data_IF_219380903487
#
_entry.id   IF_219380903487
#
_cell.length_a   1.000
_cell.length_b   1.000
_cell.length_c   1.000
_cell.angle_alpha   90.00
_cell.angle_beta   90.00
_cell.angle_gamma   90.00
#
_symmetry.space_group_name_H-M   'P 1'
#
loop_
_entity.id
_entity.type
_entity.pdbx_description
1 polymer ?
#
# COMPACT_ATOMS: atom_id res chain seq x y z
N UNK A 1 -1.79 15.09 29.98
CA UNK A 1 -0.97 14.55 29.15
C UNK A 1 0.06 13.58 29.75
N UNK A 2 0.08 13.45 31.07
CA UNK A 2 1.15 12.60 31.81
C UNK A 2 0.08 11.12 31.60
N UNK A 3 -0.91 10.70 32.08
CA UNK A 3 -1.63 9.76 31.95
C UNK A 3 -1.86 8.78 30.61
N UNK A 4 -1.93 9.30 29.56
CA UNK A 4 -1.62 8.92 28.39
C UNK A 4 -0.95 7.96 27.95
N UNK A 5 0.49 8.20 28.12
CA UNK A 5 2.19 7.74 28.24
C UNK A 5 1.77 6.40 28.58
N UNK A 6 1.06 6.22 29.95
CA UNK A 6 1.33 4.80 30.79
C UNK A 6 0.56 4.02 30.38
N UNK A 7 -0.51 3.68 29.49
CA UNK A 7 -1.25 2.85 29.08
C UNK A 7 -0.67 2.41 27.37
N UNK A 8 -0.13 2.73 26.88
CA UNK A 8 0.92 1.90 25.88
C UNK A 8 1.88 1.42 25.77
N UNK A 9 2.19 1.68 26.97
CA UNK A 9 3.20 0.76 27.88
C UNK A 9 3.24 -0.64 28.82
N UNK A 10 1.87 -0.77 29.03
CA UNK A 10 1.25 -1.94 29.82
C UNK A 10 0.20 -3.19 29.26
N UNK A 11 0.50 -3.05 27.81
CA UNK A 11 0.10 -4.32 26.58
C UNK A 11 1.52 -4.85 26.28
N UNK A 12 2.74 -4.68 26.23
CA UNK A 12 3.84 -5.61 26.06
C UNK A 12 4.21 -6.09 26.77
N UNK A 13 3.82 -6.24 28.25
CA UNK A 13 4.74 -7.22 28.90
C UNK A 13 3.56 -8.81 29.23
N UNK A 14 3.84 -9.71 28.66
CA UNK A 14 3.23 -10.65 28.39
C UNK A 14 3.84 -11.95 27.31
N UNK A 15 5.00 -12.10 26.84
CA UNK A 15 5.34 -13.05 25.89
C UNK A 15 7.07 -12.88 26.02
N UNK A 16 7.45 -13.77 26.87
CA UNK A 16 8.76 -14.37 27.00
C UNK A 16 8.69 -15.60 25.85
N UNK A 17 8.84 -15.52 24.81
CA UNK A 17 9.06 -16.20 24.22
C UNK A 17 10.26 -17.48 24.53
N UNK A 18 10.12 -18.25 25.19
CA UNK A 18 11.32 -18.93 25.40
C UNK A 18 12.32 -19.47 23.87
N UNK A 19 13.03 -19.38 23.58
CA UNK A 19 13.95 -19.57 22.65
C UNK A 19 14.67 -20.88 23.08
N UNK A 20 14.37 -22.10 22.72
CA UNK A 20 15.37 -23.00 22.83
C UNK A 20 17.00 -23.18 22.22
N UNK A 21 17.81 -23.07 23.10
CA UNK A 21 19.28 -23.88 22.33
C UNK A 21 19.01 -24.26 20.89
N UNK A 22 18.44 -25.34 21.18
CA UNK A 22 17.87 -26.01 19.54
C UNK A 22 17.39 -25.35 18.54
N UNK A 23 16.80 -24.37 18.61
CA UNK A 23 16.59 -23.84 17.07
C UNK A 23 17.34 -23.06 16.37
N UNK A 24 18.61 -22.95 17.39
CA UNK A 24 19.73 -21.65 16.37
C UNK A 24 20.81 -22.54 15.23
N UNK A 25 20.62 -24.23 15.85
CA UNK A 25 21.58 -25.10 15.56
C UNK A 25 20.97 -25.56 14.09
N UNK A 26 19.34 -25.54 14.60
CA UNK A 26 18.51 -26.38 13.59
C UNK A 26 18.20 -24.93 12.29
N UNK A 27 17.99 -23.74 12.75
CA UNK A 27 17.84 -22.52 11.43
C UNK A 27 18.94 -22.55 10.60
N UNK A 28 20.27 -22.86 11.13
CA UNK A 28 21.80 -23.32 10.55
C UNK A 28 21.56 -24.56 9.11
N UNK A 29 20.69 -25.52 9.95
CA UNK A 29 20.42 -26.77 8.90
C UNK A 29 19.64 -26.36 8.24
N UNK A 30 19.01 -25.81 8.33
CA UNK A 30 17.81 -25.30 7.22
C UNK A 30 17.58 -24.27 6.45
N UNK A 31 18.55 -23.22 6.53
CA UNK A 31 19.26 -22.60 5.74
C UNK A 31 20.18 -23.10 4.52
N UNK A 32 20.59 -24.20 4.52
CA UNK A 32 21.70 -25.02 3.64
C UNK A 32 20.66 -26.01 3.09
N UNK A 33 19.33 -25.81 3.19
CA UNK A 33 18.53 -26.75 1.87
C UNK A 33 17.84 -25.72 1.90
N UNK A 34 17.25 -24.80 2.52
CA UNK A 34 16.16 -23.61 1.94
C UNK A 34 17.20 -23.26 0.66
N UNK A 35 18.76 -23.05 0.56
CA UNK A 35 19.01 -22.30 -1.32
C UNK A 35 18.59 -23.29 -2.26
N UNK A 36 18.10 -24.56 -1.89
CA UNK A 36 17.64 -25.14 -3.40
C UNK A 36 15.91 -24.90 -3.32
N UNK A 37 15.50 -24.35 -2.37
CA UNK A 37 13.79 -24.02 -2.38
C UNK A 37 13.55 -22.77 -3.08
N UNK A 38 14.56 -21.79 -2.72
CA UNK A 38 14.41 -20.41 -2.84
C UNK A 38 14.89 -19.67 -4.32
N UNK A 39 14.71 -21.25 -4.94
CA UNK A 39 14.61 -20.15 -6.67
C UNK A 39 13.54 -20.29 -7.92
N UNK A 40 12.41 -20.90 -6.62
CA UNK A 40 10.76 -20.80 -7.22
C UNK A 40 9.87 -19.57 -7.26
N UNK A 41 10.01 -18.94 -5.92
CA UNK A 41 9.10 -18.28 -5.54
C UNK A 41 9.52 -16.72 -4.99
N UNK A 42 8.98 -16.10 -6.36
CA UNK A 42 9.65 -14.56 -5.55
C UNK A 42 8.41 -13.49 -6.16
N UNK A 43 8.33 -12.36 -5.46
CA UNK A 43 7.99 -11.02 -5.79
C UNK A 43 9.14 -10.57 -7.08
N UNK A 44 8.35 -9.48 -7.64
CA UNK A 44 8.91 -8.68 -8.81
C UNK A 44 10.00 -8.25 -8.23
N UNK A 45 11.47 -8.83 -8.98
CA UNK A 45 12.80 -8.17 -9.01
C UNK A 45 13.00 -6.70 -8.57
N UNK A 46 13.61 -6.77 -8.16
CA UNK A 46 14.12 -5.08 -7.45
C UNK A 46 14.99 -4.46 -8.11
N UNK A 47 15.78 -3.17 -8.92
CA UNK A 47 16.86 -2.97 -9.29
C UNK A 47 17.86 -2.86 -8.39
N UNK A 48 17.54 -3.07 -6.99
CA UNK A 48 18.56 -2.67 -5.59
C UNK A 48 18.62 -4.07 -4.32
N UNK A 49 19.03 -4.05 -4.05
CA UNK A 49 19.34 -5.03 -2.67
C UNK A 49 18.18 -4.72 -1.50
N UNK A 50 17.73 -3.57 -1.17
CA UNK A 50 17.15 -2.69 -0.60
C UNK A 50 15.90 -2.35 -1.67
N UNK A 51 14.92 -2.98 -1.66
CA UNK A 51 13.84 -2.59 -2.08
C UNK A 51 13.10 -1.88 -2.17
N UNK A 52 12.55 -0.58 -3.07
CA UNK A 52 11.57 0.13 -2.86
C UNK A 52 10.07 -0.47 -2.21
N UNK A 53 10.26 -1.41 -3.16
CA UNK A 53 8.63 -2.46 -2.85
C UNK A 53 8.79 -3.27 -1.90
N UNK A 54 8.23 -3.74 -0.88
CA UNK A 54 8.67 -4.90 -0.34
C UNK A 54 8.49 -5.70 -0.91
N UNK A 55 9.24 -7.21 -0.36
CA UNK A 55 9.02 -8.33 -1.40
C UNK A 55 8.01 -9.62 -0.47
N UNK A 56 7.18 -9.50 0.47
CA UNK A 56 6.20 -10.12 0.98
C UNK A 56 4.65 -9.65 0.53
N UNK A 57 4.57 -8.11 0.95
CA UNK A 57 3.21 -7.87 0.77
C UNK A 57 3.15 -6.54 -0.78
N UNK A 58 4.14 -6.65 -1.43
CA UNK A 58 3.96 -6.03 -2.78
C UNK A 58 3.65 -6.12 -3.71
N UNK A 59 2.69 -6.27 -4.19
CA UNK A 59 1.25 -6.69 -5.23
C UNK A 59 0.45 -7.65 -4.17
N UNK A 60 0.61 -7.68 -2.68
CA UNK A 60 -0.32 -8.22 -1.61
C UNK A 60 -0.91 -9.28 -1.38
N UNK A 61 -0.22 -10.39 -2.56
CA UNK A 61 0.05 -11.58 -2.07
C UNK A 61 1.52 -12.17 -0.79
N UNK A 62 1.29 -12.38 0.01
CA UNK A 62 2.44 -12.93 0.97
C UNK A 62 3.02 -13.85 0.39
N UNK A 63 4.44 -14.01 0.25
CA UNK A 63 5.26 -14.89 -0.01
C UNK A 63 5.64 -16.44 0.57
N UNK A 64 4.63 -17.35 0.86
CA UNK A 64 4.99 -18.52 1.35
C UNK A 64 6.57 -19.55 0.58
N UNK A 65 7.17 -19.38 1.50
CA UNK A 65 8.15 -20.34 1.08
C UNK A 65 9.66 -19.43 1.22
N UNK A 66 9.14 -18.04 1.09
CA UNK A 66 10.17 -17.15 1.15
C UNK A 66 11.38 -16.75 2.60
N UNK A 67 12.04 -16.20 2.81
CA UNK A 67 12.36 -15.49 3.94
C UNK A 67 12.00 -14.13 3.65
N UNK A 68 11.20 -13.76 4.24
CA UNK A 68 10.26 -12.15 4.61
C UNK A 68 10.88 -11.66 5.80
N UNK A 69 11.96 -11.76 6.37
CA UNK A 69 12.21 -11.50 7.57
C UNK A 69 12.72 -9.68 7.23
N UNK A 70 12.27 -9.16 7.91
CA UNK A 70 12.87 -7.03 7.59
C UNK A 70 14.42 -7.19 8.26
N UNK A 71 14.64 -6.01 7.10
CA UNK A 71 16.63 -5.89 7.05
C UNK A 71 16.14 -5.38 8.98
N UNK A 72 17.68 -5.50 9.57
CA UNK A 72 18.29 -5.21 10.44
C UNK A 72 18.38 -3.69 10.63
N UNK A 73 17.61 -2.65 10.78
CA UNK A 73 17.50 -1.07 10.58
C UNK A 73 18.30 -0.74 12.05
N UNK A 74 18.55 0.90 11.92
CA UNK A 74 19.22 1.20 13.27
C UNK A 74 18.30 1.25 14.83
N UNK A 75 16.71 0.89 14.64
CA UNK A 75 16.43 0.72 16.14
C UNK A 75 16.82 -0.41 16.06
N UNK A 76 16.43 -1.48 15.20
CA UNK A 76 16.15 -2.63 15.66
C UNK A 76 17.64 -3.15 16.07
N UNK A 77 18.92 -2.78 15.88
CA UNK A 77 19.75 -2.92 16.19
C UNK A 77 20.51 -2.52 17.54
N UNK A 78 19.85 -1.21 17.86
CA UNK A 78 19.91 -0.21 19.03
C UNK A 78 19.31 -0.98 20.07
N UNK A 79 18.01 -1.93 19.58
CA UNK A 79 16.97 -2.69 21.26
C UNK A 79 17.76 -4.15 20.92
N UNK A 80 18.82 -4.37 20.39
CA UNK A 80 19.62 -5.62 20.29
C UNK A 80 18.56 -6.65 19.81
N UNK A 81 17.72 -6.12 18.74
CA UNK A 81 16.99 -7.39 18.02
C UNK A 81 17.08 -7.57 17.00
N UNK A 82 18.40 -7.89 16.57
CA UNK A 82 19.39 -8.11 15.16
C UNK A 82 19.35 -9.32 15.23
N UNK A 83 19.18 -10.19 16.32
CA UNK A 83 18.83 -11.91 15.69
C UNK A 83 17.64 -12.18 16.10
N UNK A 84 16.96 -11.96 16.61
CA UNK A 84 15.43 -11.93 17.05
C UNK A 84 14.33 -12.05 15.47
N UNK A 85 13.41 -12.94 16.00
CA UNK A 85 12.76 -12.72 14.75
C UNK A 85 11.38 -11.29 14.36
N UNK A 86 11.77 -10.86 16.04
CA UNK A 86 10.83 -9.76 15.61
C UNK A 86 12.10 -8.47 15.63
N UNK A 87 11.01 -7.90 14.59
CA UNK A 87 12.02 -6.74 14.26
C UNK A 87 11.22 -5.23 14.34
N UNK A 88 11.35 -4.38 15.31
CA UNK A 88 11.12 -3.56 15.39
C UNK A 88 11.91 -1.98 14.64
N UNK A 89 10.96 -0.72 13.54
CA UNK A 89 11.92 -0.12 13.06
C UNK A 89 10.98 1.28 12.55
N UNK A 90 11.51 1.85 11.79
CA UNK A 90 10.53 3.07 11.83
C UNK A 90 10.95 4.03 10.38
N UNK A 91 10.51 4.82 9.91
CA UNK A 91 11.26 5.87 8.95
C UNK A 91 10.08 7.13 9.00
N UNK A 92 11.24 8.53 8.53
CA UNK A 92 10.72 9.84 8.61
C UNK A 92 10.79 10.10 7.22
N UNK A 93 9.51 10.84 6.57
CA UNK A 93 9.70 11.68 5.51
C UNK A 93 9.00 12.22 5.44
N UNK A 94 9.87 13.89 4.94
CA UNK A 94 9.19 15.10 4.72
C UNK A 94 9.58 15.02 3.20
N UNK A 95 8.17 15.69 2.38
CA UNK A 95 8.24 16.16 0.94
C UNK A 95 8.22 17.03 1.02
N UNK A 96 7.79 17.54 -0.82
CA UNK A 96 7.83 19.21 -0.91
C UNK A 96 8.02 19.34 -1.86
N UNK A 97 7.11 20.01 -2.94
CA UNK A 97 6.99 20.33 -3.97
C UNK A 97 6.53 21.42 -4.61
N UNK A 98 6.54 21.76 -5.92
CA UNK A 98 6.54 23.31 -6.48
C UNK A 98 5.47 22.74 -7.70
N UNK A 99 4.48 23.30 -7.51
CA UNK A 99 3.12 23.22 -8.59
C UNK A 99 2.99 24.45 -9.47
N UNK A 100 2.20 24.02 -10.72
CA UNK A 100 1.63 25.16 -11.13
C UNK A 100 0.32 25.44 -10.54
N UNK A 101 -0.44 24.87 -9.60
CA UNK A 101 -1.60 25.02 -8.76
C UNK A 101 -0.69 25.94 -7.84
N UNK A 102 -1.85 26.63 -7.30
CA UNK A 102 -1.73 27.76 -6.22
C UNK A 102 -2.33 27.05 -5.22
N UNK A 103 -3.67 26.56 -5.31
CA UNK A 103 -4.56 26.45 -3.87
C UNK A 103 -4.67 24.66 -3.46
N UNK A 104 -5.08 23.97 -4.69
CA UNK A 104 -4.99 22.37 -4.69
C UNK A 104 -4.14 21.79 -5.51
N UNK A 105 -3.41 20.89 -5.25
CA UNK A 105 -3.20 19.77 -6.39
C UNK A 105 -4.04 18.56 -6.89
N UNK A 106 -5.83 18.24 -5.71
CA UNK A 106 -6.39 17.87 -5.81
C UNK A 106 -7.10 18.08 -7.53
N UNK A 107 -7.54 16.84 -8.48
CA UNK A 107 -7.37 15.38 -7.59
C UNK A 107 -6.34 14.67 -6.87
N UNK A 108 -4.90 14.78 -7.32
CA UNK A 108 -3.71 14.14 -7.03
C UNK A 108 -4.16 14.21 -5.49
N UNK A 109 -3.45 13.07 -4.92
CA UNK A 109 -3.32 12.25 -3.34
C UNK A 109 -1.87 12.75 -2.71
N UNK A 110 -1.37 12.75 -1.60
CA UNK A 110 -0.31 12.40 -1.02
C UNK A 110 0.50 13.84 -0.71
N UNK A 111 0.84 14.02 -2.05
CA UNK A 111 1.30 15.84 -2.00
C UNK A 111 0.77 17.63 -2.26
N UNK A 112 -0.86 16.93 -2.03
CA UNK A 112 -2.29 17.81 -2.12
C UNK A 112 -2.27 19.18 -1.71
N UNK A 113 -1.38 19.72 -0.70
CA UNK A 113 -1.06 21.29 -0.56
C UNK A 113 0.11 21.63 -1.55
N UNK A 114 -0.36 22.89 -2.73
CA UNK A 114 1.00 22.66 -3.45
C UNK A 114 2.33 23.95 -3.00
N UNK A 115 3.17 24.01 -3.42
CA UNK A 115 3.84 24.99 -2.89
C UNK A 115 4.50 24.80 -1.90
N UNK A 116 4.43 23.77 -0.87
CA UNK A 116 5.02 23.63 0.28
C UNK A 116 5.69 22.52 1.22
N UNK A 117 6.43 22.29 1.81
CA UNK A 117 7.17 20.82 2.64
C UNK A 117 5.82 20.74 3.46
N UNK A 118 5.58 19.75 3.79
CA UNK A 118 5.15 18.72 4.87
C UNK A 118 5.92 17.56 5.41
N UNK A 119 5.66 16.46 5.93
CA UNK A 119 6.15 16.11 6.69
C UNK A 119 5.19 15.12 6.72
N UNK A 120 5.32 14.23 5.61
CA UNK A 120 4.16 13.51 5.21
C UNK A 120 4.21 11.80 5.77
N UNK A 121 5.27 11.37 6.12
CA UNK A 121 5.26 10.24 7.17
C UNK A 121 6.27 10.21 7.74
N UNK A 122 6.01 9.52 9.43
CA UNK A 122 6.88 9.01 10.25
C UNK A 122 6.28 7.53 10.96
N UNK A 123 6.57 6.38 10.32
CA UNK A 123 5.86 4.84 10.58
C UNK A 123 6.70 4.39 11.53
N UNK A 124 6.19 3.72 12.12
CA UNK A 124 6.81 2.56 13.40
C UNK A 124 6.34 1.30 12.66
N UNK A 125 7.19 0.60 12.70
CA UNK A 125 6.60 -1.17 12.06
C UNK A 125 7.23 -1.99 13.36
N UNK A 126 6.24 -2.87 13.71
CA UNK A 126 7.00 -4.12 14.94
C UNK A 126 6.34 -5.47 13.91
N UNK A 127 7.72 -6.13 13.08
CA UNK A 127 7.16 -7.05 12.84
C UNK A 127 7.68 -8.10 12.78
N UNK A 128 7.08 -9.19 13.30
CA UNK A 128 6.84 -10.77 13.36
C UNK A 128 6.75 -11.73 12.33
N UNK A 129 7.06 -11.94 11.60
CA UNK A 129 7.05 -12.98 10.34
C UNK A 129 7.23 -14.43 10.89
N UNK A 130 6.00 -14.96 10.14
CA UNK A 130 6.07 -16.96 10.81
C UNK A 130 6.90 -17.09 9.77
N UNK A 131 7.65 -18.08 10.28
CA UNK A 131 8.59 -19.24 9.62
C UNK A 131 7.87 -20.09 8.49
N UNK A 132 7.66 -19.24 7.05
CA UNK A 132 6.79 -19.87 6.30
C UNK A 132 7.68 -20.84 5.22
N UNK A 133 9.40 -20.94 5.60
CA UNK A 133 9.85 -22.07 4.58
C UNK A 133 10.09 -23.07 5.28
N UNK A 134 9.48 -23.63 7.16
CA UNK A 134 9.67 -24.99 7.57
C UNK A 134 8.52 -25.47 6.94
N UNK A 135 8.11 -26.60 7.05
CA UNK A 135 7.58 -27.54 6.39
C UNK A 135 6.36 -28.81 7.65
N UNK A 136 7.48 -28.44 8.99
CA UNK A 136 7.03 -29.56 10.04
C UNK A 136 5.74 -29.03 11.70
N UNK A 137 5.68 -27.45 11.34
CA UNK A 137 5.15 -26.89 12.22
C UNK A 137 4.48 -25.54 12.42
N UNK A 138 2.61 -25.83 12.98
CA UNK A 138 2.21 -24.35 12.99
C UNK A 138 3.45 -23.08 13.23
N UNK A 139 3.41 -22.03 12.39
CA UNK A 139 4.39 -20.73 13.13
C UNK A 139 3.31 -19.47 13.35
N UNK A 140 3.65 -18.62 13.96
CA UNK A 140 2.86 -17.33 14.17
C UNK A 140 3.48 -16.26 14.46
N UNK A 141 3.03 -15.67 14.05
CA UNK A 141 3.82 -14.35 13.70
C UNK A 141 2.52 -12.97 14.00
N UNK A 142 3.12 -11.51 13.87
CA UNK A 142 1.73 -10.17 13.99
C UNK A 142 2.90 -9.35 12.79
N UNK A 143 1.99 -7.99 13.06
CA UNK A 143 2.31 -6.99 12.02
C UNK A 143 1.51 -6.25 12.76
N UNK A 144 2.30 -4.71 12.81
CA UNK A 144 1.46 -3.39 13.56
C UNK A 144 2.60 -2.36 12.37
N UNK A 145 1.66 -1.56 11.76
CA UNK A 145 2.56 -0.24 11.10
C UNK A 145 1.61 1.18 11.82
N UNK A 146 2.06 1.66 12.52
CA UNK A 146 1.14 2.98 12.89
C UNK A 146 2.30 4.49 12.11
N UNK A 147 1.51 5.17 11.45
CA UNK A 147 1.80 6.50 10.63
C UNK A 147 1.59 7.71 11.36
N UNK A 148 2.42 8.48 11.53
CA UNK A 148 1.82 10.27 11.70
C UNK A 148 2.40 10.92 10.68
N UNK A 149 1.68 12.31 10.85
CA UNK A 149 1.92 12.85 9.44
C UNK A 149 0.68 13.32 8.62
N UNK A 150 0.78 13.93 7.36
CA UNK A 150 -0.17 14.30 6.71
C UNK A 150 -1.01 12.93 5.95
N UNK A 151 -0.25 11.83 5.44
CA UNK A 151 -0.52 10.74 5.13
C UNK A 151 -1.30 9.77 6.07
N UNK A 152 -1.61 9.89 6.76
CA UNK A 152 -2.40 9.40 7.85
C UNK A 152 -3.94 9.35 7.49
N UNK A 153 -4.54 10.09 6.37
CA UNK A 153 -5.64 10.78 5.72
C UNK A 153 -5.95 9.20 5.12
N UNK A 154 -4.76 8.97 4.46
CA UNK A 154 -5.03 7.49 2.95
C UNK A 154 -5.09 6.15 4.07
N UNK A 155 -4.78 6.25 5.12
CA UNK A 155 -5.48 4.69 5.82
C UNK A 155 -6.75 4.87 6.64
N UNK A 156 -7.02 6.09 7.07
CA UNK A 156 -7.93 6.26 7.97
C UNK A 156 -9.10 5.11 7.42
N UNK A 157 -9.57 4.22 8.27
CA UNK A 157 -11.54 3.53 8.19
C UNK A 157 -12.38 4.11 8.98
N UNK A 158 -13.40 3.93 8.52
CA UNK A 158 -14.84 4.17 9.40
C UNK A 158 -14.76 3.41 10.40
N UNK A 159 -15.39 3.88 11.81
CA UNK A 159 -15.41 3.17 12.83
C UNK A 159 -14.14 2.64 13.76
N UNK A 160 -12.61 3.78 13.04
CA UNK A 160 -11.81 3.53 13.52
C UNK A 160 -11.29 4.60 14.26
N UNK A 161 -10.99 5.58 15.81
CA UNK A 161 -10.70 6.81 16.00
C UNK A 161 -9.66 7.72 15.70
N UNK A 162 -8.56 7.30 14.34
CA UNK A 162 -8.19 8.27 13.40
C UNK A 162 -9.29 8.50 12.31
N UNK A 163 -10.35 8.14 12.13
CA UNK A 163 -11.56 8.48 11.20
C UNK A 163 -11.83 10.07 11.81
N UNK A 164 -11.88 10.29 13.37
CA UNK A 164 -12.46 11.40 13.46
C UNK A 164 -11.46 12.69 13.62
N UNK A 165 -9.91 12.26 13.57
CA UNK A 165 -9.69 13.20 13.15
C UNK A 165 -9.18 13.83 11.82
N UNK A 166 -9.97 12.84 10.97
CA UNK A 166 -9.78 13.05 9.34
C UNK A 166 -11.61 14.50 9.33
N UNK A 167 -12.23 13.52 10.01
CA UNK A 167 -13.61 14.37 9.87
C UNK A 167 -13.63 16.02 10.86
N UNK A 168 -12.85 16.08 11.91
CA UNK A 168 -12.58 17.05 12.23
C UNK A 168 -11.38 18.05 11.41
N UNK A 169 -10.98 17.45 9.67
CA UNK A 169 -9.96 18.42 8.75
C UNK A 169 -8.91 18.67 9.74
N UNK A 170 -8.34 17.67 10.52
CA UNK A 170 -6.99 18.09 10.79
C UNK A 170 -5.69 17.77 10.23
N UNK A 171 -4.92 18.32 9.79
CA UNK A 171 -4.00 18.24 8.15
C UNK A 171 -2.80 16.74 8.76
N UNK A 172 -2.53 16.94 10.07
CA UNK A 172 -1.79 16.43 10.76
C UNK A 172 -2.31 15.16 11.62
N UNK A 173 -1.95 13.78 11.30
CA UNK A 173 -3.11 12.66 12.61
C UNK A 173 -1.93 11.38 12.85
N UNK A 174 -2.50 10.38 13.46
CA UNK A 174 -1.93 9.36 12.89
C UNK A 174 -2.86 8.36 12.41
N UNK A 175 -2.84 7.15 12.23
CA UNK A 175 -3.64 5.68 12.18
C UNK A 175 -2.59 4.39 12.29
N UNK A 176 -3.09 3.88 13.13
CA UNK A 176 -2.66 2.17 13.42
C UNK A 176 -3.13 1.27 12.06
N UNK A 177 -2.84 1.84 10.59
CA UNK A 177 -3.35 1.42 9.75
C UNK A 177 -3.16 -0.10 9.44
N UNK A 178 -2.15 -0.76 10.14
CA UNK A 178 -2.12 -1.99 10.00
C UNK A 178 -1.98 -2.67 11.45
N UNK A 179 -2.46 -3.69 11.69
CA UNK A 179 -2.67 -4.38 12.66
C UNK A 179 -3.64 -5.95 12.43
N UNK A 180 -2.74 -7.10 12.34
CA UNK A 180 -2.61 -8.27 11.82
C UNK A 180 -1.95 -9.01 13.02
N UNK A 181 -2.84 -10.87 12.59
CA UNK A 181 -2.41 -11.95 13.45
C UNK A 181 -1.74 -12.58 12.36
N UNK A 182 -0.64 -13.28 12.55
CA UNK A 182 -0.37 -14.10 11.39
C UNK A 182 -0.12 -15.68 11.87
N UNK A 183 -1.06 -16.75 10.96
CA UNK A 183 -0.57 -18.09 11.37
C UNK A 183 -0.52 -19.23 10.23
N UNK A 184 0.89 -19.40 9.91
CA UNK A 184 1.04 -20.28 9.09
C UNK A 184 1.08 -21.93 9.22
N UNK A 185 0.28 -22.82 8.31
CA UNK A 185 -0.18 -24.05 8.44
C UNK A 185 0.67 -24.90 7.33
N UNK A 186 1.72 -25.29 7.78
CA UNK A 186 2.57 -25.91 6.54
C UNK A 186 1.63 -27.00 6.11
N UNK A 187 1.35 -27.99 6.12
CA UNK A 187 0.26 -28.96 6.21
C UNK A 187 -1.19 -28.83 5.50
N UNK A 188 -1.58 -27.68 5.24
CA UNK A 188 -2.42 -27.46 4.38
C UNK A 188 -2.11 -26.91 2.91
N UNK A 189 -2.39 -27.50 1.67
CA UNK A 189 -1.97 -27.25 0.54
C UNK A 189 -0.14 -27.71 0.51
N UNK A 190 0.85 -26.94 -0.12
CA UNK A 190 2.16 -26.65 0.02
C UNK A 190 2.29 -25.51 1.33
N UNK A 191 1.89 -25.14 2.03
CA UNK A 191 1.26 -24.18 2.76
C UNK A 191 0.45 -22.72 2.62
N UNK A 192 -0.32 -22.98 3.81
CA UNK A 192 -1.35 -21.97 4.47
C UNK A 192 -0.74 -20.80 4.74
N UNK A 193 -0.82 -19.12 4.61
CA UNK A 193 -0.56 -18.45 5.69
C UNK A 193 -1.96 -18.02 5.80
N UNK A 194 -2.66 -17.70 6.80
CA UNK A 194 -3.78 -16.95 7.55
C UNK A 194 -3.14 -15.73 8.33
N UNK A 195 -4.08 -14.38 7.67
CA UNK A 195 -3.68 -13.48 8.38
C UNK A 195 -5.07 -12.71 8.87
N UNK A 196 -5.32 -12.42 10.08
CA UNK A 196 -6.45 -11.59 10.50
C UNK A 196 -6.07 -10.43 11.36
N UNK A 197 -7.07 -9.37 11.07
CA UNK A 197 -7.01 -7.91 11.30
C UNK A 197 -7.34 -6.85 10.72
N UNK A 198 -6.39 -6.26 10.85
CA UNK A 198 -6.72 -4.68 9.33
C UNK A 198 -5.29 -4.87 8.99
N UNK A 199 -5.02 -4.74 8.07
CA UNK A 199 -4.14 -4.98 6.47
C UNK A 199 -4.96 -3.83 5.68
N UNK A 200 -3.70 -3.55 4.99
CA UNK A 200 -3.71 -2.88 3.48
C UNK A 200 -4.59 -4.00 2.57
N UNK A 201 -5.71 -3.29 1.70
CA UNK A 201 -5.60 -3.65 0.20
C UNK A 201 -4.22 -4.52 -0.44
N UNK A 202 -5.19 -5.36 -0.92
CA UNK A 202 -3.69 -6.69 -1.63
C UNK A 202 -3.04 -6.27 -3.20
N UNK A 203 -4.20 -5.30 -3.59
CA UNK A 203 -3.92 -5.25 -5.24
C UNK A 203 -3.10 -4.37 -5.71
N UNK A 204 -2.35 -3.32 -5.32
CA UNK A 204 -1.61 -2.30 -5.92
C UNK A 204 0.06 -2.74 -6.07
N UNK A 205 0.22 -1.90 -6.90
CA UNK A 205 1.67 -1.91 -7.42
C UNK A 205 2.29 -0.54 -6.35
N UNK A 206 1.36 0.22 -6.07
CA UNK A 206 2.38 1.27 -5.52
C UNK A 206 1.32 0.70 -3.91
N UNK A 207 2.32 1.44 -3.03
CA UNK A 207 2.28 1.64 -1.47
C UNK A 207 1.82 2.38 -0.83
N UNK A 208 0.91 2.26 0.48
CA UNK A 208 0.43 3.28 1.40
C UNK A 208 2.40 3.86 1.94
N UNK A 209 3.21 2.97 1.81
CA UNK A 209 4.25 3.38 2.69
C UNK A 209 5.06 3.78 1.59
N UNK A 210 5.97 5.47 1.94
CA UNK A 210 6.69 6.01 1.54
C UNK A 210 7.92 5.34 1.11
N UNK A 211 8.06 4.05 2.12
CA UNK A 211 9.69 3.36 1.86
C UNK A 211 9.61 2.46 0.71
N UNK A 212 8.27 2.32 0.33
CA UNK A 212 7.48 0.78 -0.68
C UNK A 212 7.38 1.42 -2.07
N UNK A 213 7.58 2.72 -2.38
CA UNK A 213 7.22 3.30 -3.92
C UNK A 213 8.49 3.50 -4.23
N UNK A 214 8.62 3.29 -5.60
CA UNK A 214 9.91 3.88 -6.46
C UNK A 214 9.94 5.45 -6.59
N UNK A 215 8.52 6.30 -6.59
CA UNK A 215 8.74 7.46 -6.76
C UNK A 215 8.15 8.27 -5.42
N UNK A 216 8.16 9.50 -5.20
CA UNK A 216 7.65 9.98 -4.00
C UNK A 216 6.06 10.62 -4.65
N UNK A 217 5.75 10.80 -5.67
CA UNK A 217 4.34 11.32 -5.90
C UNK A 217 3.15 9.93 -6.13
N UNK A 218 2.50 9.42 -5.80
CA UNK A 218 1.03 8.48 -5.96
C UNK A 218 0.67 8.80 -7.49
N UNK A 219 0.04 7.84 -8.49
CA UNK A 219 -0.46 8.02 -9.36
C UNK A 219 -2.32 8.49 -9.18
N UNK A 220 -2.74 8.89 -10.22
CA UNK A 220 -4.57 9.66 -9.79
C UNK A 220 -5.16 8.19 -9.73
N UNK A 221 -4.62 7.07 -9.98
CA UNK A 221 -5.41 5.71 -9.88
C UNK A 221 -5.02 5.55 -8.58
N UNK A 222 -4.30 5.41 -8.10
CA UNK A 222 -4.14 4.45 -6.64
C UNK A 222 -5.01 6.11 -5.47
N UNK A 223 -5.20 6.87 -6.09
CA UNK A 223 -5.92 7.83 -5.65
C UNK A 223 -7.06 7.83 -4.66
N UNK A 224 -7.65 6.82 -5.97
CA UNK A 224 -9.31 6.71 -5.67
C UNK A 224 -9.41 5.19 -5.51
N UNK A 225 -9.19 4.14 -5.08
CA UNK A 225 -9.05 3.04 -4.74
C UNK A 225 -9.28 2.23 -3.40
N UNK A 226 -9.77 1.23 -3.15
CA UNK A 226 -9.86 0.97 -1.28
C UNK A 226 -8.35 0.84 -0.69
N UNK A 227 -8.41 1.64 0.64
CA UNK A 227 -6.55 1.25 0.96
C UNK A 227 -6.44 0.39 1.96
N UNK A 228 -7.59 -0.10 2.70
CA UNK A 228 -7.43 -1.17 4.12
C UNK A 228 -8.99 -2.03 3.97
N UNK A 229 -8.73 -3.17 4.76
CA UNK A 229 -9.51 -4.04 5.24
C UNK A 229 -9.32 -4.65 6.61
N UNK A 230 -10.50 -5.40 6.97
CA UNK A 230 -10.49 -5.31 8.47
C UNK A 230 -11.22 -7.13 8.25
N UNK A 231 -10.58 -8.16 8.38
CA UNK A 231 -10.98 -9.18 8.60
C UNK A 231 -10.14 -10.45 8.25
N UNK A 232 -10.36 -11.39 7.85
CA UNK A 232 -9.47 -12.78 7.68
C UNK A 232 -9.00 -12.88 6.40
N UNK A 233 -7.64 -13.22 5.45
CA UNK A 233 -7.09 -13.65 4.50
C UNK A 233 -6.59 -15.20 4.60
N UNK A 234 -6.72 -15.61 3.93
CA UNK A 234 -6.08 -16.92 3.62
C UNK A 234 -5.04 -16.99 2.52
N UNK A 235 -4.01 -17.13 2.31
CA UNK A 235 -3.29 -17.25 1.29
C UNK A 235 -2.29 -18.82 1.39
N UNK A 236 -2.87 -19.88 -0.10
CA UNK A 236 -2.62 -21.20 -0.20
C UNK A 236 -1.31 -21.03 -1.28
N UNK A 237 -0.16 -21.78 -1.01
CA UNK A 237 0.35 -22.32 -2.00
C UNK A 237 0.46 -23.24 -2.27
N UNK A 238 0.10 -23.57 -4.22
CA UNK A 238 -0.29 -24.52 -4.85
C UNK A 238 0.90 -24.80 -5.91
N UNK A 239 1.48 -25.49 -5.14
CA UNK A 239 3.19 -25.84 -6.15
C UNK A 239 3.90 -24.62 -6.06
N UNK A 240 5.11 -24.74 -7.00
CA UNK A 240 5.90 -23.46 -6.84
C UNK A 240 5.44 -22.72 -8.17
N UNK A 241 4.75 -21.94 -8.54
CA UNK A 241 4.43 -20.63 -9.49
C UNK A 241 2.80 -20.39 -8.85
N UNK A 242 2.43 -20.93 -8.34
CA UNK A 242 1.02 -20.46 -7.94
C UNK A 242 0.67 -20.10 -6.52
N UNK A 243 -0.15 -19.27 -6.20
CA UNK A 243 -1.14 -18.79 -5.09
C UNK A 243 -2.17 -18.56 -5.20
N UNK A 244 -3.06 -19.07 -4.33
CA UNK A 244 -4.74 -18.28 -4.47
C UNK A 244 -4.78 -18.00 -2.68
N UNK A 245 -5.22 -17.03 -3.15
CA UNK A 245 -5.87 -16.17 -1.99
C UNK A 245 -7.52 -15.99 -1.72
N UNK A 246 -7.99 -16.39 -0.39
CA UNK A 246 -9.36 -15.83 -0.35
C UNK A 246 -9.69 -14.82 1.00
N UNK A 247 -10.23 -14.65 0.99
CA UNK A 247 -10.83 -13.60 2.37
C UNK A 247 -12.31 -13.37 2.06
N UNK A 248 -12.67 -12.79 3.58
CA UNK A 248 -13.52 -12.15 3.96
C UNK A 248 -13.39 -10.91 4.85
N UNK A 249 -13.94 -9.71 4.77
CA UNK A 249 -13.55 -8.46 5.66
C UNK A 249 -15.12 -7.29 5.56
N UNK A 250 -14.48 -6.99 6.57
CA UNK A 250 -16.20 -6.12 7.00
C UNK A 250 -16.61 -4.75 5.92
N UNK A 251 -16.04 -4.97 4.34
CA UNK A 251 -16.15 -3.78 3.67
C UNK A 251 -14.16 -2.20 3.79
N UNK A 252 -14.62 -1.63 2.96
CA UNK A 252 -13.19 -1.09 2.44
C UNK A 252 -13.11 0.18 3.28
N UNK A 253 -11.82 -0.13 3.85
CA UNK A 253 -11.83 1.23 4.95
C UNK A 253 -13.02 1.24 6.14
N UNK A 254 -13.02 0.14 6.61
CA UNK A 254 -14.43 -0.46 7.30
C UNK A 254 -13.66 -1.17 8.57
N UNK A 255 -13.86 -0.46 9.79
CA UNK A 255 -14.31 -1.54 11.00
C UNK A 255 -15.13 -2.27 11.01
N UNK A 256 -15.39 -3.76 11.71
CA UNK A 256 -16.03 -4.71 11.83
C UNK A 256 -17.34 -4.24 12.56
N UNK A 257 -17.09 -3.35 13.90
CA UNK A 257 -18.73 -2.33 14.72
C UNK A 257 -18.74 -1.51 14.26
N UNK A 258 -18.46 -1.09 12.99
CA UNK A 258 -18.95 0.10 12.46
C UNK A 258 -20.44 -0.13 11.58
N UNK A 259 -21.12 0.97 11.89
CA UNK A 259 -22.90 0.35 11.26
C UNK A 259 -22.97 0.22 9.99
N UNK A 260 -21.96 0.58 9.16
CA UNK A 260 -22.04 0.67 8.02
C UNK A 260 -21.22 -0.44 7.30
N UNK A 261 -20.60 -1.54 8.43
CA UNK A 261 -19.95 -2.52 7.75
C UNK A 261 -20.70 -3.63 7.34
N UNK A 262 -20.34 -3.85 6.08
CA UNK A 262 -20.76 -4.85 4.90
C UNK A 262 -20.14 -6.07 5.11
N UNK A 263 -20.58 -7.55 4.66
CA UNK A 263 -19.80 -8.32 4.41
C UNK A 263 -19.17 -8.10 2.99
N UNK A 264 -17.47 -8.19 3.00
CA UNK A 264 -16.93 -8.09 1.31
C UNK A 264 -15.71 -9.13 1.11
N UNK A 265 -15.84 -9.74 0.06
CA UNK A 265 -15.19 -11.14 -0.36
C UNK A 265 -13.94 -10.79 -0.91
N UNK A 266 -13.14 -11.26 -1.36
CA UNK A 266 -11.56 -11.29 -1.75
C UNK A 266 -11.45 -12.62 -2.64
N UNK A 267 -10.93 -12.72 -3.96
CA UNK A 267 -9.82 -14.10 -4.62
C UNK A 267 -9.39 -13.61 -5.40
N UNK A 268 -8.51 -13.90 -5.30
CA UNK A 268 -6.86 -13.51 -6.02
C UNK A 268 -6.18 -14.54 -5.91
N UNK A 269 -5.47 -14.73 -7.06
CA UNK A 269 -4.78 -15.56 -7.72
C UNK A 269 -3.15 -14.62 -8.22
N UNK A 270 -2.02 -15.60 -8.22
CA UNK A 270 -0.77 -15.22 -8.17
C UNK A 270 0.10 -16.05 -9.04
N UNK A 271 0.53 -16.00 -10.57
CA UNK A 271 1.24 -16.70 -10.88
C UNK A 271 2.91 -16.12 -11.03
N UNK A 272 3.96 -16.77 -10.68
CA UNK A 272 5.48 -16.40 -11.49
C UNK A 272 5.53 -17.06 -12.17
N UNK A 273 6.33 -16.89 -13.04
CA UNK A 273 6.77 -18.12 -14.49
C UNK A 273 8.05 -18.65 -13.81
N UNK A 274 8.26 -19.83 -15.17
CA UNK A 274 9.53 -20.88 -14.48
C UNK A 274 10.88 -19.64 -14.16
N UNK A 275 11.15 -19.03 -15.13
CA UNK A 275 12.63 -18.11 -15.30
C UNK A 275 12.25 -16.98 -14.27
N UNK A 276 11.24 -16.94 -13.36
CA UNK A 276 11.19 -15.59 -12.15
C UNK A 276 11.02 -14.55 -13.29
N UNK A 277 10.54 -14.17 -14.43
CA UNK A 277 10.81 -13.02 -15.10
C UNK A 277 9.47 -11.96 -14.87
N UNK A 278 8.21 -13.02 -14.97
CA UNK A 278 6.92 -12.54 -14.73
C UNK A 278 6.11 -12.83 -13.74
N UNK A 279 5.70 -11.68 -13.07
CA UNK A 279 4.64 -12.04 -12.21
C UNK A 279 3.64 -11.85 -12.39
N UNK A 280 2.15 -12.09 -12.10
CA UNK A 280 0.76 -12.07 -12.79
C UNK A 280 0.02 -12.16 -11.11
N UNK A 281 -0.25 -11.10 -10.64
CA UNK A 281 -1.70 -11.18 -9.61
C UNK A 281 -2.83 -10.48 -9.84
N UNK A 282 -3.64 -10.96 -9.57
CA UNK A 282 -5.02 -10.05 -9.67
C UNK A 282 -6.11 -11.13 -9.49
N UNK A 283 -7.54 -10.59 -9.62
CA UNK A 283 -8.78 -11.08 -9.38
C UNK A 283 -10.10 -10.37 -8.90
N UNK A 284 -10.84 -10.67 -7.50
CA UNK A 284 -11.46 -10.11 -7.30
C UNK A 284 -10.90 -9.46 -5.44
N UNK A 285 -10.69 -8.11 -5.77
CA UNK A 285 -10.16 -7.32 -4.54
C UNK A 285 -11.13 -6.92 -3.62
N UNK A 286 -12.17 -6.59 -4.16
CA UNK A 286 -13.51 -6.78 -3.01
C UNK A 286 -15.08 -6.83 -4.02
N UNK A 287 -15.78 -7.57 -2.87
CA UNK A 287 -17.04 -7.84 -4.10
C UNK A 287 -17.90 -7.87 -2.86
N UNK A 288 -19.04 -7.23 -2.46
CA UNK A 288 -20.03 -6.87 -1.33
C UNK A 288 -21.40 -6.52 -2.19
N UNK A 289 -22.12 -5.76 -1.25
CA UNK A 289 -23.35 -5.74 -2.14
C UNK A 289 -23.06 -4.82 -2.95
N UNK A 290 -22.05 -3.86 -2.69
CA UNK A 290 -21.85 -2.39 -3.88
C UNK A 290 -22.32 -1.27 -3.50
N UNK A 291 -23.36 -1.03 -2.39
CA UNK A 291 -24.09 0.35 -1.92
C UNK A 291 -23.11 1.23 -1.69
N UNK A 292 -23.53 2.23 -2.21
CA UNK A 292 -22.76 3.23 -1.77
C UNK A 292 -23.41 4.13 -0.27
N UNK A 293 -22.71 3.59 0.85
CA UNK A 293 -22.72 4.93 2.09
C UNK A 293 -22.16 5.58 2.28
N UNK A 294 -21.05 6.15 2.01
CA UNK A 294 -19.46 7.11 2.08
C UNK A 294 -18.45 6.55 1.74
N UNK A 295 -17.29 7.66 0.96
CA UNK A 295 -16.21 7.19 0.47
C UNK A 295 -15.90 6.25 -0.36
N UNK A 296 -15.35 5.21 0.04
CA UNK A 296 -14.72 3.69 -0.65
C UNK A 296 -15.73 2.56 -0.17
N UNK A 297 -16.94 2.63 0.97
CA UNK A 297 -17.35 1.85 1.29
C UNK A 297 -18.48 1.43 0.56
N UNK A 298 -18.03 -0.26 0.43
CA UNK A 298 -18.73 -1.10 -1.01
C UNK A 298 -18.53 -0.57 -2.35
N UNK A 299 -17.37 -0.33 -2.40
CA UNK A 299 -16.73 -0.10 -3.91
C UNK A 299 -16.09 -1.45 -4.07
N UNK A 300 -16.73 -2.13 -5.51
CA UNK A 300 -15.72 -3.23 -5.94
C UNK A 300 -14.93 -2.40 -6.29
N UNK A 301 -14.21 -4.05 -6.18
CA UNK A 301 -13.10 -3.63 -7.48
C UNK A 301 -12.51 -4.88 -8.32
N UNK A 302 -12.10 -5.12 -9.52
CA UNK A 302 -11.21 -6.01 -9.92
C UNK A 302 -10.19 -5.77 -10.24
N UNK A 303 -9.27 -5.85 -9.94
CA UNK A 303 -7.55 -5.12 -10.47
C UNK A 303 -7.05 -6.72 -10.64
N UNK A 304 -5.82 -6.73 -11.64
CA UNK A 304 -4.85 -7.46 -12.00
C UNK A 304 -3.38 -6.53 -12.50
N UNK A 305 -2.21 -6.75 -12.07
CA UNK A 305 -1.14 -6.66 -11.82
C UNK A 305 0.06 -7.51 -12.86
N UNK A 306 0.80 -6.88 -13.01
CA UNK A 306 2.15 -8.01 -13.88
C UNK A 306 2.95 -6.96 -13.70
N UNK A 307 3.65 -7.99 -13.13
CA UNK A 307 5.59 -7.21 -13.55
C UNK A 307 6.32 -8.23 -14.21
N UNK A 308 7.09 -7.42 -15.04
CA UNK A 308 7.79 -8.14 -15.64
C UNK A 308 9.40 -7.41 -15.60
N UNK A 309 10.16 -8.88 -16.06
CA UNK A 309 12.01 -8.29 -16.04
C UNK A 309 12.57 -8.28 -17.62
N UNK A 310 12.77 -7.09 -18.03
CA UNK A 310 13.64 -7.69 -19.49
C UNK A 310 15.39 -7.89 -19.09
N UNK A 311 15.72 -7.85 -18.05
CA UNK A 311 16.79 -7.96 -18.08
C UNK A 311 17.13 -7.74 -16.30
N UNK A 312 18.62 -7.54 -16.03
CA UNK A 312 19.22 -6.92 -14.87
C UNK A 312 19.21 -5.69 -14.52
N UNK A 313 18.96 -4.90 -15.12
CA UNK A 313 18.91 -3.36 -15.08
C UNK A 313 17.43 -2.69 -15.41
N UNK A 314 16.40 -3.59 -15.55
CA UNK A 314 15.53 -2.87 -16.65
C UNK A 314 14.40 -3.93 -16.19
N UNK A 315 13.01 -3.54 -15.73
CA UNK A 315 11.61 -3.91 -15.26
C UNK A 315 11.12 -3.21 -15.77
N UNK A 316 9.76 -3.53 -15.54
CA UNK A 316 8.30 -2.96 -15.31
C UNK A 316 7.45 -3.60 -14.54
N UNK A 317 6.09 -2.72 -14.25
CA UNK A 317 5.23 -2.85 -13.57
C UNK A 317 3.97 -2.15 -14.27
N UNK A 318 2.81 -2.97 -14.20
CA UNK A 318 1.71 -3.10 -14.40
C UNK A 318 0.76 -3.10 -13.55
N UNK A 319 -0.53 -2.67 -13.85
CA UNK A 319 -1.70 -2.20 -13.18
C UNK A 319 -2.87 -1.85 -13.90
N UNK A 320 -3.54 -2.49 -13.90
CA UNK A 320 -5.25 -2.23 -14.32
C UNK A 320 -6.11 -2.72 -13.22
N UNK A 321 -7.59 -1.82 -12.98
CA UNK A 321 -8.47 -2.23 -12.54
C UNK A 321 -10.01 -1.86 -13.45
N UNK A 322 -10.88 -2.69 -12.56
CA UNK A 322 -12.32 -1.32 -12.34
C UNK A 322 -12.87 -1.75 -11.46
N UNK A 323 -13.55 -0.24 -11.45
CA UNK A 323 -14.25 -0.27 -9.72
C UNK A 323 -15.80 -0.19 -10.32
N UNK A 324 -16.71 -0.14 -9.60
CA UNK A 324 -18.06 0.07 -9.36
C UNK A 324 -18.54 0.52 -8.26
N UNK A 325 -19.70 1.00 -8.14
CA UNK A 325 -20.45 1.13 -6.92
C UNK A 325 -21.94 1.98 -7.61
N UNK A 326 -23.23 1.04 -6.56
CA UNK A 326 -24.32 1.69 -6.87
C UNK A 326 -24.63 2.26 -6.13
N UNK A 327 -25.65 3.83 -6.20
CA UNK A 327 -26.19 4.85 -5.54
C UNK A 327 -25.00 6.09 -5.41
N UNK A 328 -23.73 5.82 -6.25
CA UNK A 328 -23.24 6.39 -5.25
C UNK A 328 -23.17 8.10 -5.76
N UNK A 329 -22.92 8.73 -5.17
CA UNK A 329 -22.68 10.47 -5.39
C UNK A 329 -21.22 11.35 -6.26
N UNK A 330 -21.24 11.80 -7.06
CA UNK A 330 -20.25 12.61 -7.33
C UNK A 330 -19.45 13.14 -6.20
N UNK A 331 -18.06 13.11 -6.55
CA UNK A 331 -16.94 13.18 -5.39
C UNK A 331 -16.99 12.08 -4.71
N UNK A 332 -17.52 11.19 -4.29
CA UNK A 332 -17.64 10.03 -3.54
C UNK A 332 -15.92 9.60 -2.35
N UNK A 333 -15.17 10.22 -3.21
CA UNK A 333 -13.67 9.99 -2.81
C UNK A 333 -12.91 11.14 -1.38
N UNK A 334 -12.52 10.44 -0.25
CA UNK A 334 -12.06 11.63 0.81
C UNK A 334 -11.34 12.52 0.35
N UNK A 335 -10.30 12.39 -0.93
CA UNK A 335 -9.35 13.31 -1.59
C UNK A 335 -9.93 14.35 -2.48
N UNK A 336 -10.68 14.37 -2.98
CA UNK A 336 -11.24 14.86 -4.50
C UNK A 336 -12.76 16.04 -4.05
N UNK A 337 -13.16 15.62 -3.12
CA UNK A 337 -14.26 16.72 -2.46
C UNK A 337 -13.82 17.97 -3.01
N UNK A 338 -14.94 19.19 -2.75
CA UNK A 338 -14.68 20.17 -2.71
C UNK A 338 -13.29 20.92 -2.53
N UNK A 339 -13.17 22.24 -2.87
CA UNK A 339 -11.66 22.84 -2.79
C UNK A 339 -10.92 23.27 -1.43
N UNK A 340 -10.65 22.43 -0.55
CA UNK A 340 -10.49 22.67 0.80
C UNK A 340 -9.35 21.60 0.71
N UNK A 341 -8.07 22.16 1.10
CA UNK A 341 -6.96 21.07 1.10
C UNK A 341 -6.78 19.97 2.22
N UNK A 342 -7.87 19.93 2.75
CA UNK A 342 -8.20 19.07 3.69
C UNK A 342 -9.81 18.78 4.10
N UNK A 343 -10.25 17.33 3.24
CA UNK A 343 -11.75 17.68 3.13
C UNK A 343 -12.69 17.11 4.29
N UNK A 344 -13.91 17.54 4.37
CA UNK A 344 -14.71 16.54 5.01
C UNK A 344 -15.88 16.57 4.21
N UNK A 345 -16.13 16.71 3.52
CA UNK A 345 -18.00 16.81 2.78
C UNK A 345 -17.49 16.19 1.53
N UNK A 346 -16.83 14.87 1.88
CA UNK A 346 -17.05 13.90 0.60
C UNK A 346 -18.39 13.28 0.16
N UNK A 347 -18.43 13.01 -0.97
CA UNK A 347 -19.83 12.67 -1.38
C UNK A 347 -21.21 13.07 -1.32
N UNK A 348 -20.79 14.56 -1.37
CA UNK A 348 -22.00 15.70 -0.77
C UNK A 348 -22.51 16.20 -2.45
N UNK A 349 -21.58 15.23 -3.32
CA UNK A 349 -22.57 15.84 -4.76
C UNK A 349 -23.50 15.35 -4.94
N UNK A 350 -24.56 15.54 -6.55
CA UNK A 350 -25.74 14.93 -6.84
C UNK A 350 -25.43 13.68 -7.22
N UNK A 351 -26.64 12.69 -6.57
CA UNK A 351 -26.90 11.09 -7.21
C UNK A 351 -26.26 10.96 -8.42
N UNK A 352 -25.54 9.82 -8.68
CA UNK A 352 -25.39 9.22 -9.86
C UNK A 352 -26.55 8.49 -10.45
N UNK A 353 -26.87 8.38 -11.25
CA UNK A 353 -27.97 7.43 -11.43
C UNK A 353 -27.57 6.24 -11.96
N UNK A 354 -28.41 5.34 -11.66
CA UNK A 354 -27.55 3.63 -11.77
C UNK A 354 -26.22 3.49 -10.87
N UNK A 355 -25.25 2.43 -11.97
CA UNK A 355 -24.22 2.20 -11.61
C UNK A 355 -23.07 3.38 -11.62
N UNK A 356 -22.14 3.85 -10.64
CA UNK A 356 -20.92 4.53 -10.43
C UNK A 356 -19.63 3.75 -11.08
N UNK A 357 -18.73 3.90 -12.47
CA UNK A 357 -18.10 2.84 -12.85
C UNK A 357 -16.34 4.25 -12.65
N UNK A 358 -15.99 3.36 -12.72
CA UNK A 358 -14.44 3.98 -13.06
C UNK A 358 -13.28 2.82 -13.67
N UNK A 359 -12.54 3.11 -14.82
CA UNK A 359 -11.16 2.22 -14.76
C UNK A 359 -10.01 3.10 -15.33
N UNK A 360 -9.11 2.26 -14.28
CA UNK A 360 -7.63 2.40 -13.82
C UNK A 360 -6.58 1.84 -14.79
N UNK A 361 -5.34 2.27 -14.82
CA UNK A 361 -4.06 1.79 -15.81
C UNK A 361 -3.19 2.71 -15.03
N UNK A 362 -2.50 1.98 -14.62
CA UNK A 362 -0.32 2.49 -14.51
C UNK A 362 0.12 1.60 -15.01
N UNK A 363 1.38 2.10 -15.31
CA UNK A 363 2.90 1.45 -15.96
C UNK A 363 3.69 2.06 -15.00
N UNK A 364 4.78 1.49 -14.59
CA UNK A 364 6.21 1.77 -14.02
C UNK A 364 7.02 1.08 -15.16
N UNK A 365 8.53 1.73 -15.57
CA UNK A 365 9.37 1.28 -15.56
C UNK A 365 10.36 1.64 -14.99
N UNK A 366 11.39 0.68 -14.31
CA UNK A 366 12.70 1.40 -13.91
C UNK A 366 13.90 0.48 -14.30
N UNK A 367 14.31 1.69 -14.57
CA UNK A 367 16.03 1.70 -14.80
C UNK A 367 17.28 1.79 -13.93
N UNK A 368 17.53 0.65 -13.61
CA UNK A 368 18.78 0.55 -12.42
C UNK A 368 20.30 1.36 -13.14
N UNK A 369 20.76 2.55 -12.67
CA UNK A 369 22.19 3.46 -13.85
C UNK A 369 22.92 3.24 -12.73
N UNK A 370 23.07 2.68 -11.69
CA UNK A 370 24.00 2.67 -10.54
C UNK A 370 23.53 1.39 -9.77
N UNK A 371 24.86 1.30 -8.80
CA UNK A 371 24.11 0.48 -7.09
C UNK A 371 23.68 1.05 -6.71
N UNK A 372 23.36 2.57 -6.65
CA UNK A 372 22.77 3.35 -5.65
C UNK A 372 21.71 4.52 -6.53
N UNK A 373 21.58 4.18 -7.82
CA UNK A 373 20.98 5.08 -8.37
C UNK A 373 20.14 4.25 -9.61
N UNK A 374 18.79 4.63 -9.82
CA UNK A 374 17.60 4.00 -10.84
C UNK A 374 16.97 5.86 -11.16
N UNK A 375 16.35 5.35 -12.23
CA UNK A 375 15.10 6.53 -13.21
C UNK A 375 13.67 5.33 -13.10
N UNK A 376 13.30 6.00 -11.94
CA UNK A 376 11.19 5.95 -12.71
C UNK A 376 10.62 6.43 -13.35
N UNK A 377 9.89 5.85 -14.56
CA UNK A 377 9.16 6.67 -15.26
C UNK A 377 7.61 5.87 -14.83
N UNK A 378 6.86 6.81 -14.94
CA UNK A 378 5.59 6.24 -14.58
C UNK A 378 4.31 6.99 -15.59
N UNK A 379 3.16 6.34 -16.08
CA UNK A 379 2.46 6.63 -16.98
C UNK A 379 0.99 6.24 -16.69
N UNK A 380 0.16 7.24 -16.13
CA UNK A 380 -1.26 6.58 -15.23
C UNK A 380 -2.39 6.75 -16.50
N UNK A 381 -3.25 6.61 -16.30
CA UNK A 381 -4.90 6.48 -16.75
C UNK A 381 -5.73 6.04 -15.82
N UNK A 382 -6.58 7.57 -15.68
CA UNK A 382 -7.93 6.95 -15.09
C UNK A 382 -9.10 8.04 -15.68
N UNK A 383 -9.98 7.24 -15.82
CA UNK A 383 -11.34 7.35 -16.43
C UNK A 383 -12.55 6.87 -15.20
N UNK A 384 -12.65 8.50 -15.24
CA UNK A 384 -14.22 8.72 -13.90
C UNK A 384 -15.16 9.08 -14.51
N UNK A 385 -16.15 8.38 -15.70
CA UNK A 385 -17.18 8.97 -16.55
C UNK A 385 -18.18 9.89 -15.53
N UNK A 386 -18.44 9.48 -14.51
CA UNK A 386 -19.53 10.08 -13.86
C UNK A 386 -19.17 10.67 -12.74
N UNK A 387 -18.27 10.81 -12.15
CA UNK A 387 -17.14 11.87 -11.66
C UNK A 387 -17.31 11.41 -9.98
N UNK A 388 -17.47 10.34 -9.94
CA UNK A 388 -17.91 9.12 -8.76
C UNK A 388 -16.62 9.37 -8.25
N UNK A 389 -15.47 9.03 -8.27
CA UNK A 389 -14.48 9.10 -7.58
C UNK A 389 -13.51 10.51 -7.56
N UNK A 390 -13.52 11.50 -8.62
CA UNK A 390 -12.59 12.50 -8.91
C UNK A 390 -13.61 13.66 -8.40
N UNK A 391 -14.66 13.86 -8.36
CA UNK A 391 -15.96 14.76 -8.21
C UNK A 391 -16.33 15.34 -9.69
N UNK A 392 -15.46 14.99 -11.22
CA UNK A 392 -15.72 15.60 -12.06
C UNK A 392 -15.48 14.42 -13.08
N UNK A 393 -16.54 14.51 -14.11
CA UNK A 393 -16.66 13.93 -15.49
C UNK A 393 -15.95 13.71 -16.10
N UNK A 394 -14.67 13.29 -16.00
CA UNK A 394 -13.66 13.00 -17.02
C UNK A 394 -12.61 11.87 -17.46
N UNK A 395 -11.76 12.05 -18.35
CA UNK A 395 -10.67 10.88 -18.04
C UNK A 395 -9.45 11.84 -17.68
N UNK A 396 -8.57 11.06 -17.15
CA UNK A 396 -7.22 11.74 -16.57
C UNK A 396 -6.15 10.83 -17.46
N UNK A 397 -4.77 11.21 -17.97
CA UNK A 397 -3.63 11.02 -17.31
C UNK A 397 -2.55 11.74 -16.65
N UNK A 398 -1.75 10.83 -15.87
CA UNK A 398 -0.27 11.00 -15.42
C UNK A 398 0.98 10.66 -15.86
N UNK A 399 1.73 11.49 -16.00
CA UNK A 399 3.16 10.89 -16.62
C UNK A 399 4.23 11.45 -15.75
N UNK A 400 5.19 10.84 -14.88
CA UNK A 400 5.95 11.55 -14.03
C UNK A 400 7.26 10.40 -14.63
N UNK A 401 8.68 11.40 -14.63
CA UNK A 401 9.77 10.83 -14.49
C UNK A 401 10.41 11.60 -12.98
N UNK A 402 11.29 10.14 -12.62
CA UNK A 402 11.98 10.58 -11.23
C UNK A 402 13.22 9.54 -11.09
N UNK A 403 14.37 9.96 -10.40
CA UNK A 403 15.27 9.73 -10.14
C UNK A 403 15.86 9.67 -8.58
N UNK A 404 16.25 8.37 -8.29
CA UNK A 404 16.28 8.01 -6.64
C UNK A 404 17.33 7.29 -6.62
N UNK A 405 18.16 8.29 -5.77
CA UNK A 405 19.47 8.07 -5.26
C UNK A 405 19.58 7.92 -3.70
N UNK A 406 20.59 6.44 -3.46
CA UNK A 406 20.71 6.05 -1.93
C UNK A 406 21.67 6.52 -1.67
N UNK A 407 21.76 7.50 -0.67
CA UNK A 407 23.45 7.75 0.09
C UNK A 407 23.67 6.80 0.78
N UNK A 408 23.06 6.17 1.81
CA UNK A 408 23.28 4.55 1.83
C UNK A 408 21.93 3.87 2.09
N UNK A 409 22.00 2.55 2.72
CA UNK A 409 21.24 1.80 3.15
C UNK A 409 19.63 2.06 4.21
N UNK A 410 19.95 3.60 4.33
CA UNK A 410 19.06 3.88 5.29
C UNK A 410 18.10 5.16 4.74
N UNK A 411 19.16 6.11 3.84
CA UNK A 411 18.87 7.49 3.11
C UNK A 411 18.59 7.11 1.78
N UNK A 412 17.86 7.78 1.62
CA UNK A 412 17.67 8.20 -0.14
C UNK A 412 16.59 9.39 -0.33
N UNK A 413 16.59 10.11 -1.60
CA UNK A 413 16.33 11.35 -2.13
C UNK A 413 15.16 10.23 -3.16
N UNK A 414 14.54 11.43 -3.54
CA UNK A 414 13.35 10.87 -4.87
C UNK A 414 12.98 12.22 -5.52
N UNK A 415 13.71 13.00 -6.32
CA UNK A 415 13.26 14.29 -7.15
C UNK A 415 12.35 13.88 -7.84
N UNK A 416 11.26 14.10 -8.36
CA UNK A 416 10.20 14.24 -9.65
C UNK A 416 10.12 15.27 -10.38
N UNK A 417 9.71 14.91 -11.31
CA UNK A 417 8.95 15.95 -12.30
C UNK A 417 7.27 15.12 -12.75
N UNK A 418 6.38 15.97 -12.69
CA UNK A 418 5.11 15.22 -13.24
C UNK A 418 4.16 16.31 -13.77
N UNK A 419 3.54 15.32 -14.72
CA UNK A 419 2.04 16.30 -15.83
C UNK A 419 1.29 15.49 -15.68
N UNK A 420 0.20 15.85 -15.69
CA UNK A 420 -1.01 15.20 -15.44
C UNK A 420 -2.46 16.80 -16.26
N UNK A 421 -3.27 15.56 -16.91
CA UNK A 421 -4.56 16.12 -17.85
C UNK A 421 -5.60 15.57 -17.59
N UNK A 422 -6.79 16.34 -17.43
CA UNK A 422 -7.87 15.97 -17.83
C UNK A 422 -8.60 16.27 -19.08
N UNK A 423 -9.17 15.43 -19.97
CA UNK A 423 -9.15 15.30 -21.22
C UNK A 423 -11.27 15.84 -22.03
N UNK A 424 -12.10 15.79 -20.74
CA UNK A 424 -13.45 16.13 -21.23
C UNK A 424 -13.27 17.73 -21.25
N UNK A 425 -14.11 18.44 -22.79
CA UNK A 425 -14.47 19.71 -22.74
C UNK A 425 -14.68 20.47 -21.33
N UNK A 426 -14.66 21.59 -21.24
CA UNK A 426 -15.23 23.02 -20.65
C UNK A 426 -14.56 22.25 -18.42
N UNK A 427 -14.00 20.92 -18.35
CA UNK A 427 -13.79 20.19 -17.52
C UNK A 427 -12.27 20.97 -17.31
N UNK A 428 -12.44 21.65 -15.97
CA UNK A 428 -11.01 21.80 -15.03
C UNK A 428 -10.44 21.60 -13.80
N UNK A 429 -10.43 20.22 -13.86
CA UNK A 429 -10.28 19.65 -12.48
C UNK A 429 -9.49 20.01 -11.36
N UNK A 430 -8.16 20.52 -11.50
CA UNK A 430 -6.80 21.00 -11.09
C UNK A 430 -7.12 22.45 -10.41
N UNK A 431 -6.71 22.66 -9.62
CA UNK A 431 -6.00 24.18 -8.76
C UNK A 431 -7.80 24.80 -8.44
N UNK A 432 -8.42 23.76 -7.56
CA UNK A 432 -9.85 24.15 -7.66
C UNK A 432 -10.25 24.58 -8.89
N UNK A 433 -10.68 23.47 -9.28
CA UNK A 433 -11.13 23.88 -10.44
C UNK A 433 -11.47 24.47 -11.26
N UNK A 434 -10.03 25.23 -11.54
CA UNK A 434 -9.55 26.52 -12.61
C UNK A 434 -9.20 25.95 -13.16
N UNK A 435 -7.94 24.77 -13.58
CA UNK A 435 -7.21 24.46 -14.59
C UNK A 435 -6.98 23.08 -15.32
N UNK A 436 -7.34 22.75 -16.41
CA UNK A 436 -6.83 21.43 -17.02
C UNK A 436 -6.05 20.47 -16.66
N UNK A 437 -4.92 21.12 -16.56
CA UNK A 437 -3.76 20.13 -16.22
C UNK A 437 -2.55 20.87 -15.42
N UNK A 438 -1.51 20.33 -14.94
CA UNK A 438 -1.17 20.41 -13.83
C UNK A 438 0.42 19.95 -14.05
N UNK A 439 1.31 20.99 -13.52
CA UNK A 439 2.75 20.33 -13.47
C UNK A 439 3.50 20.69 -12.22
N UNK A 440 4.42 19.30 -11.54
CA UNK A 440 4.45 19.65 -10.55
C UNK A 440 6.07 18.99 -10.21
N UNK A 441 6.91 19.58 -9.73
CA UNK A 441 8.32 19.13 -9.42
C UNK A 441 8.44 18.58 -7.50
N UNK A 442 8.34 17.62 -7.72
CA UNK A 442 8.22 17.10 -5.84
C UNK A 442 9.79 16.43 -5.38
N UNK A 443 9.97 16.20 -4.29
CA UNK A 443 10.77 15.63 -4.18
C UNK A 443 10.82 15.34 -2.64
N UNK A 444 11.20 13.97 -1.91
CA UNK A 444 10.79 13.93 -0.52
C UNK A 444 12.49 13.27 0.15
N UNK A 445 12.68 13.00 1.16
CA UNK A 445 13.96 12.70 1.83
C UNK A 445 13.72 11.44 2.63
N UNK A 446 13.88 10.18 2.76
CA UNK A 446 13.50 8.73 3.54
C UNK A 446 14.56 8.67 4.41
N UNK A 447 14.41 8.81 5.31
CA UNK A 447 15.30 8.34 6.51
C UNK A 447 14.38 7.09 7.18
N UNK A 448 15.26 5.75 7.32
CA UNK A 448 14.85 4.46 7.75
C UNK A 448 15.83 4.81 9.27
N UNK A 449 14.84 3.91 10.20
CA UNK A 449 15.56 3.78 11.73
C UNK A 449 15.40 2.49 12.22
#
# INVERSE_FOLDING_TARGET
MKKLFALLILSGIGAQAFAHPADSARIKSLNADTAKIRTVQRSLPSPLPDPPFPTSDWDGAPLIGSDATAPNYPLTKLLGLSNSRLKIYGWIDPGADISSSKNSNAPTSYDLIPNTVMLDQVGIKFDLQPNTVQTDHVSFGFLSTTIFGTDYRYTTGKGYFSNQLLGNNNKYGFDPAEMYGLIYFPKIADGMLLKIGRYISPADIEAQWATDNYLYSHSLMFTVDPYTFTGAQATFKLGSYWQLEVGVDAGNDMAPWSKSAQINGLLMARWVSHDNNNSIYGGINALGNGDYTRQHDDLQMLVATWGHKFNKTFHMMTEAYYLWQYHALVGGTVITGPPQPFYTNVGAGAPIPGTMTAVGAVNYFQILVSKRDYISIRNGYLSDPQGGRTGYATSYSDHTIGFVHYFNDYIRIRPEIRYERAYADGITPYDNGTKKDQYTAGMDLIVRF
#
